data_IF_688627892748
#
_entry.id   IF_688627892748
#
_cell.length_a   1.000
_cell.length_b   1.000
_cell.length_c   1.000
_cell.angle_alpha   90.00
_cell.angle_beta   90.00
_cell.angle_gamma   90.00
#
_symmetry.space_group_name_H-M   'P 1'
#
loop_
_entity.id
_entity.type
_entity.pdbx_description
1 polymer ?
#
# COMPACT_ATOMS: atom_id res chain seq x y z
N UNK A 1 3.26 5.00 -0.02
CA UNK A 1 2.16 5.52 0.76
C UNK A 1 2.13 6.75 0.18
N UNK A 2 0.54 6.38 -0.20
CA UNK A 2 -0.08 8.30 -0.58
C UNK A 2 -0.81 8.65 0.47
N UNK A 3 -0.40 10.62 0.27
CA UNK A 3 -1.96 11.00 0.53
C UNK A 3 -2.54 11.58 -0.35
N UNK A 4 -3.84 10.87 -0.58
CA UNK A 4 -4.38 11.58 -1.42
C UNK A 4 -4.37 10.44 -3.17
N UNK A 5 -4.62 11.26 -4.09
CA UNK A 5 -4.69 10.45 -6.00
C UNK A 5 -2.83 10.15 -5.72
N UNK A 6 -2.85 9.46 -6.81
CA UNK A 6 -1.08 9.15 -7.20
C UNK A 6 -0.94 10.70 -8.27
N UNK A 7 0.17 11.08 -8.31
CA UNK A 7 0.63 12.14 -8.89
C UNK A 7 0.75 11.85 -10.52
N UNK A 8 0.29 12.58 -11.07
CA UNK A 8 -0.21 12.68 -12.81
C UNK A 8 1.00 12.12 -13.41
N UNK A 9 2.08 12.92 -13.15
CA UNK A 9 3.92 12.21 -13.61
C UNK A 9 4.19 10.80 -13.09
N UNK A 10 4.09 10.15 -12.08
CA UNK A 10 4.10 9.36 -12.00
C UNK A 10 2.76 7.97 -12.61
N UNK A 11 1.99 8.74 -12.69
CA UNK A 11 1.05 7.61 -13.27
C UNK A 11 1.56 7.18 -14.95
N UNK A 12 1.96 8.70 -15.50
CA UNK A 12 2.87 8.46 -16.84
C UNK A 12 3.70 7.70 -16.83
N UNK A 13 4.83 7.31 -16.23
CA UNK A 13 5.32 6.65 -15.95
C UNK A 13 5.48 5.32 -16.04
N UNK A 14 4.27 5.15 -15.10
CA UNK A 14 3.70 3.76 -14.76
C UNK A 14 3.03 3.43 -16.77
N UNK A 15 2.12 3.82 -17.16
CA UNK A 15 1.79 4.12 -17.93
C UNK A 15 2.78 3.50 -18.89
N UNK A 16 3.70 4.32 -19.41
CA UNK A 16 5.07 4.59 -20.11
C UNK A 16 5.63 2.95 -20.29
N UNK A 17 5.92 2.30 -18.61
CA UNK A 17 6.42 0.94 -18.60
C UNK A 17 5.82 -0.04 -18.72
N UNK A 18 4.52 0.14 -18.74
CA UNK A 18 3.26 -1.48 -18.95
C UNK A 18 3.49 -1.64 -17.91
N UNK A 19 3.23 -1.15 -16.58
CA UNK A 19 3.60 -1.89 -15.16
C UNK A 19 2.46 -1.88 -14.91
N UNK A 20 1.75 -2.84 -14.58
CA UNK A 20 0.55 -3.41 -13.54
C UNK A 20 1.00 -2.86 -12.33
N UNK A 21 -0.08 -1.77 -11.58
CA UNK A 21 0.52 -1.66 -10.24
C UNK A 21 -0.71 -2.75 -9.33
N UNK A 22 -0.02 -3.27 -8.63
CA UNK A 22 -0.68 -4.58 -7.62
C UNK A 22 -1.47 -3.63 -6.50
N UNK A 23 -1.16 -2.36 -5.66
CA UNK A 23 -1.46 -1.78 -4.90
C UNK A 23 -1.38 -0.57 -4.51
N UNK A 24 -2.11 0.29 -3.98
CA UNK A 24 -2.55 1.58 -4.15
C UNK A 24 -2.36 1.44 -1.84
N UNK A 25 -1.20 2.03 -1.44
CA UNK A 25 -1.52 2.18 -0.06
C UNK A 25 -1.14 3.11 0.42
N UNK A 26 -2.74 3.49 1.28
CA UNK A 26 -3.06 4.68 1.76
C UNK A 26 -1.93 5.07 2.85
N UNK A 27 -1.67 6.32 2.88
CA UNK A 27 -1.14 7.20 4.53
C UNK A 27 -2.09 6.42 5.72
N UNK A 28 -1.33 6.11 6.59
CA UNK A 28 -1.59 5.96 7.66
C UNK A 28 -1.04 6.08 8.74
N UNK A 29 -1.07 6.57 9.72
CA UNK A 29 -0.46 7.55 11.10
C UNK A 29 0.00 6.01 11.60
N UNK A 30 -1.00 4.50 12.29
CA UNK A 30 -0.20 3.81 12.61
C UNK A 30 1.18 3.12 12.41
N UNK A 31 1.41 3.70 10.76
CA UNK A 31 2.60 2.71 10.28
C UNK A 31 3.81 3.42 10.51
N UNK A 32 3.57 4.81 10.57
CA UNK A 32 4.39 5.94 11.07
C UNK A 32 4.79 5.76 12.47
N UNK A 33 3.96 5.70 13.14
CA UNK A 33 4.07 5.36 14.67
C UNK A 33 4.93 4.21 15.03
N UNK A 34 4.52 3.11 14.16
CA UNK A 34 5.32 1.99 14.45
C UNK A 34 6.63 1.67 14.00
N UNK A 35 6.78 2.44 12.74
CA UNK A 35 8.51 2.49 12.09
C UNK A 35 8.78 3.35 12.61
N UNK A 36 8.36 4.81 13.53
CA UNK A 36 9.32 5.26 14.09
C UNK A 36 10.11 4.18 15.64
N UNK A 37 9.31 3.06 16.27
CA UNK A 37 9.64 3.09 17.29
C UNK A 37 10.12 1.79 16.95
N UNK A 38 10.28 1.13 15.80
CA UNK A 38 11.19 0.06 15.18
C UNK A 38 10.35 -1.11 15.30
N UNK A 39 9.09 -0.49 15.54
CA UNK A 39 8.01 -2.16 15.66
C UNK A 39 7.52 -2.64 14.70
N UNK A 40 7.28 -3.98 14.35
CA UNK A 40 6.46 -4.64 13.01
C UNK A 40 5.58 -4.17 12.74
N UNK A 41 5.33 -3.89 11.63
CA UNK A 41 4.02 -3.39 10.97
C UNK A 41 3.17 -4.84 11.25
N UNK A 42 3.20 -6.50 11.35
CA UNK A 42 2.18 -7.00 11.34
C UNK A 42 1.81 -6.79 12.80
N UNK A 43 2.10 -6.12 13.58
CA UNK A 43 1.43 -5.83 14.77
C UNK A 43 0.18 -5.17 14.77
N UNK A 44 -0.34 -4.28 13.51
CA UNK A 44 -1.15 -3.44 13.20
C UNK A 44 -2.54 -4.45 13.29
N UNK A 45 -3.84 -3.35 13.83
CA UNK A 45 -4.91 -4.22 13.57
C UNK A 45 -5.33 -4.29 11.95
N UNK A 46 -6.70 -4.76 11.92
CA UNK A 46 -7.20 -5.37 10.51
C UNK A 46 -7.97 -4.15 10.37
N UNK A 47 -8.22 -3.26 11.36
CA UNK A 47 -8.83 -1.90 11.09
C UNK A 47 -8.26 -0.39 10.32
N UNK A 48 -7.22 -0.78 10.25
CA UNK A 48 -6.10 -0.11 9.32
C UNK A 48 -6.19 -0.12 7.99
N UNK A 49 -6.50 1.10 7.17
CA UNK A 49 -6.55 1.19 5.60
C UNK A 49 -5.00 0.99 5.22
N UNK A 50 -4.12 1.11 5.70
CA UNK A 50 -2.84 0.10 5.10
C UNK A 50 -2.95 -1.49 5.23
N UNK A 51 -3.37 -1.63 6.33
CA UNK A 51 -3.58 -2.88 6.48
C UNK A 51 -4.18 -4.08 5.65
N UNK A 52 -5.69 -2.97 5.74
CA UNK A 52 -6.56 -4.01 4.73
C UNK A 52 -6.17 -3.55 3.12
N UNK A 53 -5.23 -2.51 2.79
CA UNK A 53 -4.73 -2.51 1.68
C UNK A 53 -3.76 -3.85 1.26
N UNK A 54 -2.67 -3.74 1.85
CA UNK A 54 -1.86 -4.97 2.06
C UNK A 54 -2.45 -6.75 1.73
N UNK A 55 -3.30 -6.38 2.76
CA UNK A 55 -4.48 -7.88 2.57
C UNK A 55 -5.18 -7.91 1.31
N UNK A 56 -5.55 -6.86 0.73
CA UNK A 56 -6.52 -7.24 -0.52
C UNK A 56 -5.52 -7.52 -1.65
N UNK A 57 -4.18 -6.75 -1.56
CA UNK A 57 -3.00 -6.86 -2.84
C UNK A 57 -2.90 -8.89 -2.77
N UNK A 58 -2.38 -8.74 -1.40
CA UNK A 58 -1.96 -10.50 -1.01
C UNK A 58 -3.11 -11.22 -1.84
N UNK A 59 -4.18 -11.10 -1.38
CA UNK A 59 -5.00 -12.24 -1.86
C UNK A 59 -5.32 -12.08 -3.45
N UNK A 60 -5.44 -10.56 -4.19
CA UNK A 60 -5.14 -10.31 -4.97
C UNK A 60 -4.13 -11.86 -5.77
N UNK A 61 -2.76 -11.21 -5.38
CA UNK A 61 -1.99 -12.29 -5.98
C UNK A 61 -1.92 -13.74 -5.64
N UNK A 62 -2.39 -13.90 -4.23
CA UNK A 62 -2.69 -15.31 -4.19
C UNK A 62 -3.37 -16.08 -4.93
N UNK A 63 -4.62 -15.48 -5.59
CA UNK A 63 -5.76 -16.02 -6.17
C UNK A 63 -5.29 -16.04 -7.51
N UNK A 64 -4.37 -15.46 -7.91
CA UNK A 64 -3.70 -15.01 -9.85
C UNK A 64 -2.69 -16.09 -9.67
N UNK A 65 -2.02 -16.65 -9.17
CA UNK A 65 -1.81 -18.14 -9.12
C UNK A 65 -2.34 -19.26 -9.20
#
# INVERSE_FOLDING_TARGET
>A
RLQGELPQPLQEAIDDLDLEIAAMIPADEIVNQLDALGQPLVQMDGDSPAFQAVENMTDRILNSL
#
